data_IF_326861832815
#
_entry.id   IF_326861832815
#
_cell.length_a   1.000
_cell.length_b   1.000
_cell.length_c   1.000
_cell.angle_alpha   90.00
_cell.angle_beta   90.00
_cell.angle_gamma   90.00
#
_symmetry.space_group_name_H-M   'P 1'
#
loop_
_entity.id
_entity.type
_entity.pdbx_description
1 polymer ?
#
# COMPACT_ATOMS: atom_id res chain seq x y z
N UNK A 1 -12.38 52.21 15.06
CA UNK A 1 -10.97 51.60 15.63
C UNK A 1 -10.91 51.14 17.19
N UNK A 2 -11.43 50.16 17.67
CA UNK A 2 -10.86 49.12 18.12
C UNK A 2 -10.15 48.83 19.48
N UNK A 3 -10.56 48.45 20.78
CA UNK A 3 -10.21 47.02 20.72
C UNK A 3 -11.20 46.67 21.93
N UNK A 4 -11.59 45.30 22.50
CA UNK A 4 -11.05 43.86 21.80
C UNK A 4 -11.15 42.83 22.79
N UNK A 5 -12.22 42.70 22.96
CA UNK A 5 -12.44 41.07 24.00
C UNK A 5 -11.27 40.40 25.08
N UNK A 6 -11.08 40.56 26.06
CA UNK A 6 -10.39 39.86 27.00
C UNK A 6 -10.79 38.98 27.98
N UNK A 7 -12.04 38.11 27.99
CA UNK A 7 -12.29 37.38 29.48
C UNK A 7 -12.72 36.20 28.98
N UNK A 8 -12.76 35.93 27.73
CA UNK A 8 -13.65 34.91 27.66
C UNK A 8 -12.26 32.83 27.44
N UNK A 9 -10.91 34.00 27.29
CA UNK A 9 -10.35 32.45 27.78
C UNK A 9 -9.37 32.48 28.65
N UNK A 10 -9.90 32.94 29.83
CA UNK A 10 -9.85 32.23 31.35
C UNK A 10 -10.67 31.08 31.64
N UNK A 11 -11.84 31.13 31.51
CA UNK A 11 -13.27 30.08 31.81
C UNK A 11 -12.97 28.97 30.40
N UNK A 12 -12.60 29.62 29.20
CA UNK A 12 -12.22 28.17 28.55
C UNK A 12 -10.89 27.41 28.89
N UNK A 13 -9.88 27.79 29.58
CA UNK A 13 -8.20 27.18 29.95
C UNK A 13 -8.91 26.44 31.51
N UNK A 14 -9.74 27.07 31.97
CA UNK A 14 -10.62 25.97 33.62
C UNK A 14 -10.81 24.89 33.05
N UNK A 15 -11.60 25.05 31.80
CA UNK A 15 -13.02 24.27 31.58
C UNK A 15 -12.12 23.17 30.79
N UNK A 16 -10.99 23.39 30.08
CA UNK A 16 -9.97 22.76 29.18
C UNK A 16 -9.79 21.57 30.03
N UNK A 17 -8.64 22.26 30.99
CA UNK A 17 -7.85 21.69 31.95
C UNK A 17 -8.51 20.65 32.91
N UNK A 18 -9.91 21.21 33.46
CA UNK A 18 -10.93 20.03 34.12
C UNK A 18 -11.43 19.04 33.13
N UNK A 19 -11.67 19.21 32.17
CA UNK A 19 -11.92 18.18 30.92
C UNK A 19 -10.72 16.84 31.23
N UNK A 20 -9.43 17.72 30.40
CA UNK A 20 -8.37 16.71 30.45
C UNK A 20 -8.04 15.85 31.89
N UNK A 21 -7.93 17.12 33.26
CA UNK A 21 -8.04 16.02 34.28
C UNK A 21 -8.91 15.14 35.41
N UNK A 22 -10.28 15.20 34.56
CA UNK A 22 -11.04 14.68 35.36
C UNK A 22 -11.88 13.77 34.71
N UNK A 23 -12.29 14.49 33.75
CA UNK A 23 -13.42 13.35 32.27
C UNK A 23 -12.67 12.83 32.13
N UNK A 24 -11.67 12.86 31.30
CA UNK A 24 -10.90 11.72 30.76
C UNK A 24 -10.76 10.36 31.19
N UNK A 25 -10.64 10.61 32.63
CA UNK A 25 -10.19 9.55 33.94
C UNK A 25 -11.29 8.59 33.77
N UNK A 26 -12.40 9.58 34.25
CA UNK A 26 -13.92 9.23 34.68
C UNK A 26 -14.74 8.44 33.29
N UNK A 27 -14.49 9.47 32.35
CA UNK A 27 -15.21 8.21 31.01
C UNK A 27 -14.03 7.27 30.97
N UNK A 28 -13.21 7.27 30.88
CA UNK A 28 -12.30 5.71 30.86
C UNK A 28 -12.57 4.72 31.57
N UNK A 29 -12.87 5.38 32.90
CA UNK A 29 -13.28 4.38 34.01
C UNK A 29 -14.40 3.61 33.96
N UNK A 30 -15.73 4.30 33.56
CA UNK A 30 -17.14 4.40 32.92
C UNK A 30 -17.18 3.65 31.68
N UNK A 31 -15.95 3.59 31.00
CA UNK A 31 -15.93 2.24 29.42
C UNK A 31 -15.70 1.34 30.21
N UNK A 32 -14.55 1.31 31.18
CA UNK A 32 -13.98 0.13 31.34
C UNK A 32 -15.78 -0.23 32.68
N UNK A 33 -16.20 -0.32 32.91
CA UNK A 33 -17.41 -0.55 34.02
C UNK A 33 -18.62 -0.77 33.36
N UNK A 34 -18.86 -0.21 32.14
CA UNK A 34 -19.87 -0.48 31.23
C UNK A 34 -20.00 -1.53 29.60
N UNK A 35 -18.31 -1.18 29.23
CA UNK A 35 -18.39 -1.86 28.18
C UNK A 35 -17.27 -2.53 28.62
N UNK A 36 -17.00 -3.59 29.82
CA UNK A 36 -16.18 -4.47 30.58
C UNK A 36 -16.05 -5.63 30.04
N UNK A 37 -17.34 -6.26 29.62
CA UNK A 37 -17.49 -7.25 28.59
C UNK A 37 -16.82 -7.70 27.07
N UNK A 38 -17.39 -5.71 26.50
CA UNK A 38 -16.92 -5.75 25.06
C UNK A 38 -15.59 -5.50 24.89
N UNK A 39 -14.91 -4.42 26.07
CA UNK A 39 -13.65 -4.43 25.75
C UNK A 39 -12.85 -5.37 26.08
N UNK A 40 -12.76 -6.14 27.39
CA UNK A 40 -12.31 -7.98 27.27
C UNK A 40 -12.69 -8.23 26.19
N UNK A 41 -13.36 -8.27 25.77
CA UNK A 41 -14.30 -9.23 24.27
C UNK A 41 -12.74 -8.90 23.28
N UNK A 42 -12.42 -7.04 23.29
CA UNK A 42 -11.76 -6.53 22.34
C UNK A 42 -10.53 -6.57 22.51
N UNK A 43 -9.92 -6.65 23.91
CA UNK A 43 -8.93 -6.76 24.68
C UNK A 43 -8.32 -8.35 24.73
N UNK A 44 -9.49 -9.47 24.75
CA UNK A 44 -9.30 -11.04 24.48
C UNK A 44 -9.08 -11.17 23.06
N UNK A 45 -9.58 -10.51 22.41
CA UNK A 45 -9.25 -10.40 20.95
C UNK A 45 -8.39 -9.75 20.37
N UNK A 46 -7.50 -9.36 21.31
CA UNK A 46 -5.92 -8.75 20.55
C UNK A 46 -4.94 -9.41 21.04
N UNK A 47 -5.21 -11.01 21.92
CA UNK A 47 -4.33 -11.96 21.96
C UNK A 47 -4.93 -13.18 21.48
N UNK A 48 -5.55 -12.88 20.36
CA UNK A 48 -5.60 -14.20 19.58
C UNK A 48 -4.34 -14.72 18.91
N UNK A 49 -4.04 -15.46 19.73
CA UNK A 49 -3.66 -17.06 19.14
C UNK A 49 -4.74 -17.24 17.97
N UNK A 50 -5.18 -16.39 16.96
CA UNK A 50 -6.17 -17.27 15.98
C UNK A 50 -5.32 -18.30 14.97
N UNK A 51 -5.70 -19.36 15.51
CA UNK A 51 -4.68 -20.73 14.26
C UNK A 51 -4.09 -20.31 13.05
N UNK A 52 -2.75 -20.37 13.58
CA UNK A 52 -1.83 -20.29 12.00
C UNK A 52 -2.65 -19.80 10.53
N UNK A 53 -1.87 -18.61 10.59
CA UNK A 53 -1.70 -18.42 9.34
C UNK A 53 -1.75 -17.15 7.77
N UNK A 54 -3.00 -17.36 7.63
CA UNK A 54 -3.43 -16.82 6.41
C UNK A 54 -3.51 -14.70 6.69
N UNK A 55 -4.28 -14.55 8.01
CA UNK A 55 -5.52 -13.13 8.07
C UNK A 55 -3.90 -12.39 8.61
N UNK A 56 -3.04 -12.89 9.84
CA UNK A 56 -2.18 -11.71 10.42
C UNK A 56 -1.23 -11.33 8.82
N UNK A 57 -0.98 -12.63 8.14
CA UNK A 57 0.08 -11.87 7.16
C UNK A 57 -0.88 -10.70 5.97
N UNK A 58 -1.91 -10.91 5.43
CA UNK A 58 -2.43 -10.44 4.66
C UNK A 58 -2.67 -9.05 5.65
N UNK A 59 -2.94 -8.52 6.97
CA UNK A 59 -3.14 -7.42 7.53
C UNK A 59 -1.68 -6.51 7.28
N UNK A 60 -0.71 -7.43 7.80
CA UNK A 60 0.61 -7.15 7.98
C UNK A 60 0.72 -6.32 6.46
N UNK A 61 0.63 -6.99 5.44
CA UNK A 61 0.74 -6.75 3.77
C UNK A 61 0.02 -5.55 3.69
N UNK A 62 -0.75 -5.34 3.93
CA UNK A 62 -1.67 -4.60 3.74
C UNK A 62 -1.40 -3.20 4.71
N UNK A 63 -1.16 -3.40 5.60
CA UNK A 63 -0.08 -2.23 6.62
C UNK A 63 1.11 -1.89 6.29
N UNK A 64 2.23 -2.50 5.45
CA UNK A 64 2.91 -2.21 4.94
C UNK A 64 3.48 -1.49 3.56
N UNK A 65 1.66 -2.03 2.48
CA UNK A 65 1.57 -1.50 1.75
C UNK A 65 0.74 -0.06 2.13
N UNK A 66 -0.05 0.01 2.52
CA UNK A 66 -0.29 1.52 2.98
C UNK A 66 0.28 2.46 3.56
N UNK A 67 1.55 1.89 4.70
CA UNK A 67 2.67 2.87 4.35
C UNK A 67 3.61 3.42 3.63
N UNK A 68 3.20 2.28 2.62
CA UNK A 68 4.15 2.80 1.47
C UNK A 68 4.30 3.61 0.58
N UNK A 69 2.45 3.55 0.07
CA UNK A 69 1.66 4.74 -0.34
C UNK A 69 1.65 5.74 0.47
N UNK A 70 1.61 5.85 1.91
CA UNK A 70 1.34 7.30 2.54
C UNK A 70 3.06 7.66 2.59
N UNK A 71 4.02 7.22 2.56
CA UNK A 71 5.29 7.96 1.81
C UNK A 71 5.25 8.34 0.89
N UNK A 72 5.14 7.76 -0.21
CA UNK A 72 5.23 7.90 -1.39
C UNK A 72 4.18 9.59 -1.54
N UNK A 73 2.88 9.31 -0.89
CA UNK A 73 1.90 10.60 -0.53
C UNK A 73 2.51 11.78 -0.26
N UNK A 74 3.07 11.65 1.22
CA UNK A 74 3.88 12.54 1.14
C UNK A 74 5.20 12.95 0.55
N UNK A 75 6.04 12.42 -0.15
CA UNK A 75 6.83 12.74 -1.04
C UNK A 75 6.14 13.82 -2.10
N UNK A 76 5.20 13.39 -2.78
CA UNK A 76 4.42 14.14 -3.62
C UNK A 76 4.13 15.68 -3.01
N UNK A 77 3.41 15.85 -1.92
CA UNK A 77 2.97 17.03 -1.05
C UNK A 77 4.64 17.68 -1.11
N UNK A 78 6.19 17.25 -1.07
CA UNK A 78 6.94 17.84 -0.75
C UNK A 78 7.01 18.41 -1.75
N UNK A 79 7.36 17.57 -2.57
CA UNK A 79 7.12 18.23 -4.17
C UNK A 79 6.43 19.45 -5.06
N UNK A 80 5.45 19.43 -4.54
CA UNK A 80 4.76 20.39 -4.93
C UNK A 80 4.59 21.15 -4.31
N UNK A 81 5.19 21.31 -3.07
CA UNK A 81 5.63 22.26 -2.08
C UNK A 81 7.00 23.35 -2.78
N UNK A 82 8.08 21.88 -3.00
CA UNK A 82 9.83 22.23 -3.88
C UNK A 82 9.09 23.03 -4.63
N UNK A 83 8.34 22.44 -5.73
CA UNK A 83 8.23 23.15 -6.87
C UNK A 83 6.90 23.87 -7.03
N UNK A 84 6.59 24.94 -5.63
CA UNK A 84 5.54 25.86 -5.73
C UNK A 84 5.86 26.75 -6.89
N UNK A 85 6.76 27.75 -7.11
CA UNK A 85 6.77 28.65 -8.33
C UNK A 85 6.85 27.96 -9.81
N UNK A 86 6.62 26.85 -9.98
CA UNK A 86 6.35 26.22 -11.19
C UNK A 86 5.04 26.11 -11.38
N UNK A 87 4.05 26.92 -11.99
CA UNK A 87 2.53 26.68 -12.08
C UNK A 87 2.62 25.09 -12.85
N UNK A 88 3.03 24.53 -13.79
CA UNK A 88 2.77 23.92 -14.84
C UNK A 88 3.38 22.22 -14.16
N UNK A 89 4.43 22.06 -13.06
CA UNK A 89 4.92 21.25 -12.53
C UNK A 89 4.13 21.18 -11.31
N UNK A 90 3.67 21.90 -10.83
CA UNK A 90 2.34 22.16 -9.95
C UNK A 90 1.03 21.10 -10.34
N UNK A 91 1.04 21.90 -11.59
CA UNK A 91 -0.59 21.09 -12.15
C UNK A 91 -0.19 19.49 -12.57
N UNK A 92 1.21 19.03 -12.83
CA UNK A 92 1.16 17.77 -13.34
C UNK A 92 1.33 16.92 -11.98
N UNK A 93 2.12 17.30 -10.94
CA UNK A 93 2.36 17.20 -10.03
C UNK A 93 0.63 16.63 -8.90
N UNK A 94 0.00 17.79 -9.09
CA UNK A 94 -1.38 17.46 -8.97
C UNK A 94 -2.28 16.87 -9.17
N UNK A 95 -2.09 16.86 -10.35
CA UNK A 95 -2.92 15.27 -10.90
C UNK A 95 -2.14 13.72 -10.74
N UNK A 96 -1.06 13.82 -10.75
CA UNK A 96 -0.44 12.73 -10.61
C UNK A 96 -0.70 11.98 -8.83
N UNK A 97 -0.90 13.02 -8.09
CA UNK A 97 -1.37 12.79 -6.67
C UNK A 97 -2.68 12.21 -6.57
N UNK A 98 -3.78 13.05 -7.47
CA UNK A 98 -4.90 13.10 -7.63
C UNK A 98 -5.21 10.97 -7.91
N UNK A 99 -4.59 11.05 -9.29
CA UNK A 99 -4.67 9.92 -9.97
C UNK A 99 -4.43 8.42 -8.81
N UNK A 100 -3.26 9.02 -8.49
CA UNK A 100 -2.44 8.11 -7.03
C UNK A 100 -3.24 7.48 -5.98
N UNK A 101 -3.58 8.63 -5.49
CA UNK A 101 -5.18 8.82 -4.30
C UNK A 101 -6.33 7.54 -4.72
N UNK A 102 -6.98 8.18 -6.01
CA UNK A 102 -7.65 7.01 -6.98
C UNK A 102 -7.54 5.93 -6.53
N UNK A 103 -6.32 5.60 -7.16
CA UNK A 103 -5.90 3.85 -7.29
C UNK A 103 -5.91 3.45 -5.80
N UNK A 104 -5.22 4.41 -4.85
CA UNK A 104 -4.68 3.96 -3.51
C UNK A 104 -6.59 3.25 -3.00
N UNK A 105 -6.94 4.35 -3.18
CA UNK A 105 -8.31 4.18 -2.27
C UNK A 105 -9.15 2.94 -2.81
N UNK A 106 -9.10 2.73 -4.32
CA UNK A 106 -10.01 1.56 -5.35
C UNK A 106 -9.20 0.49 -4.59
N UNK A 107 -7.65 0.02 -4.38
CA UNK A 107 -7.02 -0.98 -3.65
C UNK A 107 -7.43 -1.62 -2.58
N UNK A 108 -7.14 -0.16 -1.54
CA UNK A 108 -7.72 -0.29 0.07
C UNK A 108 -8.88 -1.09 -0.04
N UNK A 109 -9.99 -0.45 -0.56
CA UNK A 109 -11.57 -1.20 -0.82
C UNK A 109 -11.53 -2.63 -0.81
N UNK A 110 -10.25 -2.96 -2.27
CA UNK A 110 -10.70 -4.16 -2.06
C UNK A 110 -10.02 -5.12 -1.45
N UNK A 111 -8.63 -4.66 -1.12
CA UNK A 111 -8.21 -5.27 0.32
C UNK A 111 -8.68 -6.11 1.55
N UNK A 112 -9.62 -4.58 1.86
CA UNK A 112 -10.36 -4.69 2.97
C UNK A 112 -11.53 -5.68 2.52
N UNK A 113 -11.73 -5.76 2.04
CA UNK A 113 -13.03 -6.73 1.05
C UNK A 113 -12.25 -7.94 1.42
N UNK A 114 -11.08 -8.22 0.75
CA UNK A 114 -10.61 -9.59 0.76
C UNK A 114 -10.56 -10.52 2.53
N UNK A 115 -9.91 -9.62 3.05
CA UNK A 115 -9.68 -9.40 4.48
C UNK A 115 -11.06 -10.00 5.35
N UNK A 116 -12.22 -8.96 5.02
CA UNK A 116 -13.61 -9.68 5.25
C UNK A 116 -14.12 -10.70 5.04
N UNK A 117 -14.22 -11.03 4.00
CA UNK A 117 -14.00 -12.50 3.26
C UNK A 117 -13.74 -13.61 4.23
N UNK A 118 -12.55 -13.14 4.33
CA UNK A 118 -11.40 -14.47 4.67
C UNK A 118 -12.06 -14.63 6.22
N UNK A 119 -12.51 -13.61 6.52
CA UNK A 119 -13.01 -13.94 7.95
C UNK A 119 -13.97 -14.64 8.47
N UNK A 120 -15.18 -14.77 7.51
CA UNK A 120 -16.48 -15.57 7.58
C UNK A 120 -16.54 -16.72 7.14
N UNK A 121 -15.14 -17.49 7.02
CA UNK A 121 -14.80 -18.80 6.59
C UNK A 121 -14.25 -19.49 7.70
N UNK A 122 -14.13 -19.92 8.52
CA UNK A 122 -13.78 -21.42 9.41
C UNK A 122 -13.10 -22.50 8.72
N UNK A 123 -11.72 -22.68 7.85
CA UNK A 123 -11.16 -23.87 7.54
C UNK A 123 -10.44 -24.36 8.49
N UNK A 124 -10.90 -25.17 9.20
CA UNK A 124 -10.19 -26.07 9.86
C UNK A 124 -9.27 -27.26 9.28
N UNK A 125 -8.09 -27.20 9.22
CA UNK A 125 -6.95 -28.19 9.38
C UNK A 125 -6.22 -28.30 7.74
N UNK A 126 -4.80 -27.44 8.46
CA UNK A 126 -3.51 -29.01 7.30
C UNK A 126 -2.65 -28.48 8.69
N UNK A 127 -2.19 -29.40 9.41
CA UNK A 127 -0.86 -29.60 10.59
C UNK A 127 0.41 -29.19 9.62
N UNK A 128 0.99 -28.56 10.48
CA UNK A 128 2.39 -28.74 10.23
C UNK A 128 3.21 -29.69 9.87
N UNK A 129 4.10 -29.85 8.65
CA UNK A 129 5.26 -30.28 8.47
C UNK A 129 6.37 -29.26 8.32
N UNK A 130 7.07 -28.65 9.16
CA UNK A 130 8.40 -28.28 9.06
C UNK A 130 9.65 -28.49 8.21
N UNK A 131 9.41 -28.78 6.98
CA UNK A 131 11.02 -28.47 6.47
C UNK A 131 10.95 -26.58 5.95
N UNK A 132 12.12 -26.67 6.20
CA UNK A 132 12.53 -25.10 5.71
C UNK A 132 12.53 -24.53 4.11
N UNK A 133 11.16 -24.28 3.76
CA UNK A 133 10.65 -24.11 2.79
C UNK A 133 10.71 -22.28 3.06
N UNK A 134 11.40 -21.41 2.20
CA UNK A 134 11.34 -20.30 2.07
C UNK A 134 9.43 -20.08 2.13
N UNK A 135 8.73 -19.07 2.54
CA UNK A 135 7.76 -18.44 2.29
C UNK A 135 7.45 -18.20 0.99
N UNK A 136 6.36 -18.94 0.69
CA UNK A 136 6.01 -18.76 -0.57
C UNK A 136 5.81 -17.64 -1.44
N UNK A 137 5.08 -16.74 -0.29
CA UNK A 137 4.99 -15.21 -0.36
C UNK A 137 6.41 -14.31 -0.76
N UNK A 138 7.43 -14.19 0.18
CA UNK A 138 8.60 -14.04 0.11
C UNK A 138 9.65 -14.54 -0.91
N UNK A 139 9.21 -15.75 -1.63
CA UNK A 139 9.86 -16.19 -2.75
C UNK A 139 8.75 -15.57 -3.91
N UNK A 140 7.97 -15.36 -4.12
CA UNK A 140 6.58 -14.40 -4.68
C UNK A 140 7.54 -13.15 -5.25
N UNK A 141 7.65 -12.23 -3.47
CA UNK A 141 8.12 -10.92 -4.02
C UNK A 141 9.25 -10.96 -4.49
N UNK A 142 10.40 -11.49 -3.91
CA UNK A 142 11.67 -11.63 -4.45
C UNK A 142 11.89 -11.73 -6.18
N UNK A 143 10.71 -12.44 -6.57
CA UNK A 143 10.75 -12.67 -7.97
C UNK A 143 10.37 -11.58 -8.85
N UNK A 144 8.70 -11.29 -8.35
CA UNK A 144 8.63 -9.92 -8.42
C UNK A 144 9.53 -9.03 -8.66
N UNK A 145 10.10 -8.30 -7.85
CA UNK A 145 11.27 -7.61 -7.52
C UNK A 145 11.98 -7.70 -8.78
N UNK A 146 12.38 -8.98 -8.97
CA UNK A 146 13.56 -9.32 -10.04
C UNK A 146 12.93 -9.06 -11.59
N UNK A 147 11.72 -9.22 -11.52
CA UNK A 147 10.98 -9.01 -12.73
C UNK A 147 10.63 -7.47 -12.93
N UNK A 148 10.65 -6.51 -12.02
CA UNK A 148 10.89 -4.90 -12.19
C UNK A 148 12.09 -4.69 -12.50
N UNK A 149 13.22 -4.98 -11.67
CA UNK A 149 14.64 -5.26 -12.27
C UNK A 149 15.06 -5.39 -13.86
N UNK A 150 14.34 -6.32 -14.45
CA UNK A 150 14.19 -6.83 -15.84
C UNK A 150 13.91 -5.71 -16.81
N UNK A 151 12.48 -5.54 -16.28
CA UNK A 151 11.77 -4.50 -17.13
C UNK A 151 12.54 -2.99 -16.97
N UNK A 152 13.33 -2.86 -15.92
CA UNK A 152 14.11 -1.65 -15.83
C UNK A 152 15.25 -1.76 -17.20
N UNK A 153 16.15 -2.91 -17.46
CA UNK A 153 17.27 -3.43 -17.85
C UNK A 153 16.08 -3.58 -19.27
N UNK A 154 15.20 -3.23 -19.48
CA UNK A 154 14.36 -3.88 -21.10
C UNK A 154 14.93 -4.99 -21.66
N UNK A 155 14.98 -6.34 -20.47
CA UNK A 155 14.61 -7.38 -20.75
C UNK A 155 13.36 -8.17 -20.76
N UNK A 156 12.61 -7.77 -21.91
CA UNK A 156 11.23 -8.70 -21.56
C UNK A 156 11.54 -9.92 -21.29
N UNK A 157 11.86 -11.18 -21.87
CA UNK A 157 11.88 -12.54 -21.80
C UNK A 157 12.51 -13.04 -20.45
N UNK A 158 13.36 -12.52 -19.35
CA UNK A 158 13.69 -12.00 -18.65
C UNK A 158 12.65 -11.84 -17.30
N UNK A 159 12.07 -10.75 -17.51
CA UNK A 159 11.15 -10.08 -16.58
C UNK A 159 9.61 -11.43 -16.53
N UNK A 160 9.43 -11.80 -18.32
CA UNK A 160 8.39 -12.94 -18.26
C UNK A 160 8.63 -14.08 -17.30
N UNK A 161 9.67 -14.50 -17.41
CA UNK A 161 10.18 -15.73 -16.42
C UNK A 161 10.02 -14.90 -15.17
N UNK A 162 10.81 -14.26 -14.51
CA UNK A 162 11.02 -13.67 -13.49
C UNK A 162 9.22 -13.46 -12.82
N UNK A 163 7.59 -12.84 -13.56
CA UNK A 163 7.14 -13.18 -13.01
C UNK A 163 6.25 -14.39 -13.18
N UNK A 164 6.68 -15.15 -14.33
CA UNK A 164 6.37 -16.71 -13.86
C UNK A 164 6.44 -17.76 -12.83
N UNK A 165 8.03 -16.75 -12.29
CA UNK A 165 8.30 -17.43 -10.97
C UNK A 165 7.13 -17.35 -9.90
N UNK A 166 7.09 -15.84 -9.81
CA UNK A 166 6.42 -15.25 -8.93
C UNK A 166 4.89 -16.06 -8.64
N UNK A 167 4.27 -15.97 -10.26
CA UNK A 167 2.47 -16.10 -10.04
C UNK A 167 2.54 -17.64 -9.51
N UNK A 168 3.89 -18.86 -10.00
CA UNK A 168 3.97 -20.30 -9.56
C UNK A 168 4.52 -20.28 -7.78
N UNK A 169 4.37 -19.11 -7.43
CA UNK A 169 5.00 -18.83 -5.64
C UNK A 169 4.17 -18.67 -5.32
N UNK A 170 3.12 -17.69 -5.52
CA UNK A 170 2.27 -17.13 -5.00
C UNK A 170 0.86 -16.72 -6.18
N UNK A 171 0.00 -17.85 -6.82
CA UNK A 171 -0.86 -17.89 -7.26
C UNK A 171 -1.97 -17.13 -7.52
N UNK A 172 -2.11 -16.63 -5.85
CA UNK A 172 -2.92 -15.33 -5.28
C UNK A 172 -2.89 -14.02 -5.69
N UNK A 173 -1.73 -14.04 -6.03
CA UNK A 173 -0.56 -12.27 -6.32
C UNK A 173 -1.88 -12.13 -7.80
N UNK A 174 -2.55 -11.42 -7.88
CA UNK A 174 -3.23 -11.03 -9.19
C UNK A 174 -2.10 -10.26 -9.87
N UNK A 175 -1.85 -9.15 -9.14
CA UNK A 175 -1.17 -8.10 -9.82
C UNK A 175 0.10 -8.83 -10.62
N UNK A 176 0.91 -9.73 -9.90
CA UNK A 176 1.84 -10.33 -11.06
C UNK A 176 1.31 -11.07 -12.18
N UNK A 177 0.25 -11.74 -12.27
CA UNK A 177 -0.31 -12.46 -13.44
C UNK A 177 -0.51 -11.64 -14.42
N UNK A 178 -1.41 -10.62 -14.12
CA UNK A 178 -1.53 -9.42 -15.11
C UNK A 178 -0.24 -8.71 -15.56
N UNK A 179 0.59 -8.50 -14.98
CA UNK A 179 1.67 -7.66 -15.31
C UNK A 179 2.28 -8.63 -16.25
N UNK A 180 2.78 -10.33 -16.34
CA UNK A 180 3.04 -10.87 -17.16
C UNK A 180 2.27 -11.14 -18.51
N UNK A 181 1.22 -11.04 -18.13
CA UNK A 181 0.07 -11.09 -19.51
C UNK A 181 0.10 -10.05 -20.06
N UNK A 182 0.67 -8.65 -19.85
CA UNK A 182 0.85 -7.66 -20.58
C UNK A 182 1.92 -7.09 -21.40
N UNK A 183 3.09 -7.94 -20.50
CA UNK A 183 4.56 -8.21 -21.01
C UNK A 183 4.40 -9.37 -22.57
N UNK A 184 3.82 -10.71 -21.78
CA UNK A 184 3.70 -11.82 -23.26
C UNK A 184 2.73 -10.92 -24.38
N UNK A 185 1.64 -10.04 -24.17
CA UNK A 185 1.09 -9.29 -25.25
C UNK A 185 1.76 -8.39 -26.02
N UNK A 186 2.78 -8.08 -25.64
CA UNK A 186 3.83 -6.68 -25.69
C UNK A 186 4.84 -6.97 -26.41
N UNK A 187 5.12 -8.47 -26.24
CA UNK A 187 6.66 -9.12 -26.27
C UNK A 187 7.61 -8.60 -27.71
N UNK A 188 7.01 -8.69 -28.42
CA UNK A 188 7.34 -8.55 -29.65
C UNK A 188 7.29 -6.89 -30.10
N UNK A 189 7.21 -5.94 -29.39
CA UNK A 189 7.12 -4.91 -29.23
C UNK A 189 8.23 -4.32 -28.94
N UNK A 190 8.03 -4.76 -27.54
CA UNK A 190 9.15 -4.34 -26.24
C UNK A 190 10.61 -4.51 -27.00
N UNK A 191 10.65 -6.42 -27.25
CA UNK A 191 12.08 -6.89 -27.93
C UNK A 191 12.48 -6.09 -29.54
N UNK A 192 11.38 -5.31 -30.15
CA UNK A 192 12.09 -5.06 -31.10
C UNK A 192 12.51 -3.19 -30.52
N UNK A 193 12.29 -3.01 -29.75
CA UNK A 193 12.46 -1.16 -29.13
C UNK A 193 13.38 -1.51 -28.00
N UNK A 194 14.15 -2.96 -27.84
CA UNK A 194 15.16 -3.08 -26.83
C UNK A 194 15.98 -1.84 -26.28
N UNK A 195 16.80 -1.38 -27.52
CA UNK A 195 17.84 -1.06 -28.46
C UNK A 195 17.82 0.79 -28.10
N UNK A 196 16.28 1.26 -28.17
CA UNK A 196 15.90 2.80 -28.26
C UNK A 196 15.59 3.03 -27.04
N UNK A 197 16.13 3.93 -26.15
CA UNK A 197 16.36 4.64 -25.40
C UNK A 197 15.15 5.59 -24.91
N UNK A 198 14.34 6.06 -26.23
CA UNK A 198 13.02 6.69 -26.09
C UNK A 198 11.49 5.93 -27.39
N UNK A 199 11.68 4.73 -26.65
CA UNK A 199 11.39 3.99 -27.23
C UNK A 199 9.57 4.11 -27.00
N UNK A 200 8.49 4.10 -27.28
CA UNK A 200 7.28 4.35 -27.21
C UNK A 200 6.67 3.39 -26.59
N UNK A 201 6.66 2.14 -26.84
CA UNK A 201 6.09 1.06 -26.41
C UNK A 201 6.63 0.15 -25.15
N UNK A 202 8.07 0.88 -24.68
CA UNK A 202 8.07 1.14 -22.99
C UNK A 202 7.38 2.13 -22.11
N UNK A 203 8.06 3.34 -22.78
CA UNK A 203 7.00 4.12 -22.54
C UNK A 203 5.91 4.20 -22.17
N UNK A 204 5.19 3.42 -23.11
CA UNK A 204 3.60 3.36 -22.92
C UNK A 204 3.57 1.56 -21.64
N UNK A 205 4.46 1.20 -21.56
CA UNK A 205 4.46 -0.19 -20.29
C UNK A 205 4.43 1.11 -19.31
N UNK A 206 5.64 1.27 -18.98
CA UNK A 206 6.33 2.22 -17.33
C UNK A 206 4.65 3.02 -16.83
N UNK A 207 4.06 4.05 -18.05
CA UNK A 207 2.98 4.59 -17.76
C UNK A 207 2.06 4.17 -16.99
N UNK A 208 1.34 2.38 -17.74
CA UNK A 208 0.82 1.33 -17.65
C UNK A 208 1.48 0.94 -16.00
N UNK A 209 2.20 0.66 -15.85
CA UNK A 209 2.99 0.15 -14.51
C UNK A 209 2.46 0.76 -13.73
N UNK A 210 2.81 2.21 -13.71
CA UNK A 210 2.69 2.99 -12.49
C UNK A 210 1.31 3.01 -12.47
N UNK A 211 0.57 3.47 -13.03
CA UNK A 211 -1.24 3.83 -13.26
C UNK A 211 -1.97 2.59 -12.72
N UNK A 212 -1.64 1.32 -13.34
CA UNK A 212 -2.66 0.09 -12.69
C UNK A 212 -1.90 -0.67 -11.94
N UNK A 213 -1.05 -0.77 -11.86
CA UNK A 213 -0.32 -1.96 -11.68
C UNK A 213 0.85 -1.23 -10.22
N UNK A 214 0.81 -0.70 -9.76
CA UNK A 214 1.44 0.39 -8.66
C UNK A 214 1.46 -0.18 -7.56
N UNK A 215 0.07 -0.24 -7.11
CA UNK A 215 0.07 -1.42 -5.61
C UNK A 215 1.12 -2.56 -5.22
N UNK A 216 1.99 -2.51 -4.24
CA UNK A 216 2.12 -3.21 -3.74
C UNK A 216 3.99 -3.09 -3.73
N UNK A 217 4.42 -2.45 -5.29
CA UNK A 217 5.26 -2.36 -6.32
C UNK A 217 6.47 -1.29 -5.19
N UNK A 218 7.41 -2.15 -5.17
CA UNK A 218 8.49 -1.41 -4.23
C UNK A 218 9.30 0.10 -4.85
N UNK A 219 8.80 1.28 -3.24
CA UNK A 219 9.08 2.68 -4.11
C UNK A 219 10.38 2.80 -4.87
N UNK A 220 11.54 1.94 -5.14
CA UNK A 220 12.65 2.11 -5.66
C UNK A 220 12.26 1.81 -7.08
N UNK A 221 11.36 0.66 -7.37
CA UNK A 221 11.05 0.52 -8.19
C UNK A 221 10.56 1.50 -9.22
N UNK A 222 9.31 1.99 -8.60
CA UNK A 222 8.12 3.47 -8.78
C UNK A 222 8.96 4.51 -9.09
N UNK A 223 10.01 4.64 -8.60
CA UNK A 223 11.29 5.96 -8.65
C UNK A 223 11.78 5.93 -10.17
N UNK A 224 12.48 4.57 -10.62
CA UNK A 224 13.37 3.94 -11.48
C UNK A 224 12.29 4.09 -12.11
N UNK A 225 11.47 3.65 -12.79
CA UNK A 225 10.20 3.63 -13.65
C UNK A 225 9.76 5.19 -14.25
N UNK A 226 9.64 6.22 -13.10
CA UNK A 226 9.44 7.96 -13.49
C UNK A 226 10.18 8.34 -14.16
N UNK A 227 11.73 8.38 -13.48
CA UNK A 227 12.90 8.44 -14.76
C UNK A 227 13.11 8.24 -15.49
N UNK A 228 12.47 6.91 -16.56
CA UNK A 228 12.43 6.51 -17.25
C UNK A 228 11.55 6.83 -18.71
N UNK A 229 10.46 7.96 -17.92
CA UNK A 229 9.44 8.65 -19.00
C UNK A 229 9.89 9.72 -19.09
#
# INVERSE_FOLDING_TARGET
>A
METGKGDDYGAARLVLDYIRTFIWPTVLAIVLLFYKDDVLEIVKTREIEVGTLKIGQRVNDLNQNVQAELADLRTFVEEIRASASDRSKVKDLSKQLADNIEVFEANLNKDIAQIQQETVTPQLTRKLQTQSTEDPRAQAQNWELKGFEYILSKDVDAAIEAFTKAEISWPAHHNVAEIKRLLVKNRDALGAARNDEKSAPWGQLYRTLLSEYSWGMPTSIRISLREKL
#
